data_IF_788019789410
#
_entry.id   IF_788019789410
#
_cell.length_a   1.000
_cell.length_b   1.000
_cell.length_c   1.000
_cell.angle_alpha   90.00
_cell.angle_beta   90.00
_cell.angle_gamma   90.00
#
_symmetry.space_group_name_H-M   'P 1'
#
loop_
_entity.id
_entity.type
_entity.pdbx_description
1 polymer ?
#
# COMPACT_ATOMS: atom_id res chain seq x y z
N UNK A 1 -17.95 15.17 -13.98
CA UNK A 1 -17.45 14.31 -14.85
C UNK A 1 -16.18 12.95 -14.01
N UNK A 2 -16.71 12.25 -14.64
CA UNK A 2 -16.10 10.92 -14.15
C UNK A 2 -14.68 10.90 -15.44
N UNK A 3 -13.34 10.91 -14.26
CA UNK A 3 -12.22 10.54 -14.96
C UNK A 3 -11.90 9.14 -15.09
N UNK A 4 -11.33 8.48 -15.60
CA UNK A 4 -10.70 7.73 -16.11
C UNK A 4 -8.62 8.01 -16.16
N UNK A 5 -8.23 7.08 -15.54
CA UNK A 5 -6.77 6.94 -15.94
C UNK A 5 -6.13 5.75 -16.55
N UNK A 6 -5.80 5.87 -17.63
CA UNK A 6 -5.59 4.68 -18.17
C UNK A 6 -3.86 4.91 -18.79
N UNK A 7 -3.34 3.55 -17.82
CA UNK A 7 -1.82 3.65 -17.94
C UNK A 7 -1.68 2.60 -19.07
N UNK A 8 -0.84 2.95 -20.07
CA UNK A 8 -0.71 2.14 -21.30
C UNK A 8 1.19 1.70 -20.73
N UNK A 9 0.93 0.84 -20.48
CA UNK A 9 2.87 0.54 -20.25
C UNK A 9 3.12 -0.21 -21.22
N UNK A 10 2.91 -0.80 -22.32
CA UNK A 10 3.53 -1.28 -23.71
C UNK A 10 3.99 -0.36 -24.02
N UNK A 11 3.69 1.21 -24.51
CA UNK A 11 3.78 2.42 -25.30
C UNK A 11 4.75 3.57 -24.47
N UNK A 12 4.13 3.48 -22.96
CA UNK A 12 4.82 4.39 -22.09
C UNK A 12 3.84 5.79 -22.64
N UNK A 13 2.51 5.36 -22.47
CA UNK A 13 1.47 7.06 -22.23
C UNK A 13 0.54 6.40 -21.21
N UNK A 14 0.38 7.91 -20.76
CA UNK A 14 -1.15 7.91 -19.77
C UNK A 14 -1.83 8.56 -20.42
N UNK A 15 -3.16 7.93 -20.69
CA UNK A 15 -4.72 8.63 -21.18
C UNK A 15 -5.75 8.99 -20.18
N UNK A 16 -6.21 10.34 -20.09
CA UNK A 16 -7.48 10.23 -19.59
C UNK A 16 -8.46 10.37 -20.30
N UNK A 17 -9.57 9.51 -19.83
CA UNK A 17 -10.77 9.27 -20.60
C UNK A 17 -12.02 10.10 -19.95
N UNK A 18 -12.75 10.83 -20.87
CA UNK A 18 -13.43 11.21 -20.23
C UNK A 18 -14.64 9.68 -20.00
N UNK A 19 -15.02 9.75 -18.63
CA UNK A 19 -15.81 8.14 -18.18
C UNK A 19 -16.94 8.30 -18.60
N UNK A 20 -17.83 9.03 -19.21
CA UNK A 20 -19.60 9.15 -19.58
C UNK A 20 -19.29 9.02 -21.22
N UNK A 21 -18.47 9.40 -21.75
CA UNK A 21 -18.39 9.15 -23.41
C UNK A 21 -17.05 8.28 -23.66
N UNK A 22 -16.23 7.45 -22.90
CA UNK A 22 -15.11 6.87 -23.05
C UNK A 22 -14.39 7.17 -24.33
N UNK A 23 -14.52 8.55 -24.21
CA UNK A 23 -13.10 9.59 -25.12
C UNK A 23 -12.70 10.26 -24.40
N UNK A 24 -11.11 9.99 -25.15
CA UNK A 24 -10.01 10.32 -24.76
C UNK A 24 -9.70 11.98 -24.54
N UNK A 25 -9.35 12.49 -23.57
CA UNK A 25 -9.12 14.25 -23.26
C UNK A 25 -8.04 14.64 -23.76
N UNK A 26 -6.84 13.64 -22.92
CA UNK A 26 -5.49 13.94 -23.17
C UNK A 26 -4.75 12.42 -22.69
N UNK A 27 -3.64 12.61 -23.39
CA UNK A 27 -2.92 11.70 -24.00
C UNK A 27 -1.11 12.26 -23.48
N UNK A 28 -0.34 11.55 -22.65
CA UNK A 28 0.93 12.39 -22.48
C UNK A 28 1.85 11.20 -22.38
N UNK A 29 2.91 11.26 -22.48
CA UNK A 29 4.26 10.35 -22.41
C UNK A 29 4.72 10.07 -21.02
N UNK A 30 5.06 8.90 -20.39
CA UNK A 30 5.29 8.39 -18.97
C UNK A 30 6.42 8.16 -18.81
N UNK A 31 6.48 7.97 -17.54
CA UNK A 31 7.93 7.13 -17.24
C UNK A 31 8.20 5.85 -17.40
N UNK A 32 9.03 5.22 -17.82
CA UNK A 32 9.17 3.91 -17.58
C UNK A 32 8.18 2.56 -16.84
N UNK A 33 7.78 2.14 -17.10
CA UNK A 33 7.06 0.90 -16.24
C UNK A 33 6.32 1.61 -15.21
N UNK A 34 5.28 2.47 -15.36
CA UNK A 34 4.53 2.84 -14.12
C UNK A 34 4.04 1.69 -13.46
N UNK A 35 3.98 1.99 -12.14
CA UNK A 35 3.48 1.14 -10.99
C UNK A 35 2.79 1.05 -9.86
N UNK A 36 1.85 0.57 -9.50
CA UNK A 36 1.03 0.54 -8.15
C UNK A 36 -0.24 1.25 -8.46
N UNK A 37 -0.55 1.45 -9.89
CA UNK A 37 -1.67 2.07 -9.81
C UNK A 37 -2.09 3.33 -9.87
N UNK A 38 -2.74 4.43 -10.22
CA UNK A 38 -2.58 5.89 -10.49
C UNK A 38 -3.46 5.74 -8.80
N UNK A 39 -3.07 6.98 -8.37
CA UNK A 39 -3.60 7.83 -6.70
C UNK A 39 -4.02 9.16 -6.53
N UNK A 40 -4.92 9.08 -6.32
CA UNK A 40 -5.67 10.74 -6.57
C UNK A 40 -5.40 11.29 -5.30
N UNK A 41 -5.36 12.43 -5.04
CA UNK A 41 -5.99 13.76 -4.50
C UNK A 41 -7.40 13.20 -3.88
N UNK A 42 -7.74 13.77 -2.73
CA UNK A 42 -9.31 13.86 -2.01
C UNK A 42 -10.12 14.09 -2.69
N UNK A 43 -9.79 15.49 -3.26
CA UNK A 43 -10.57 16.26 -4.18
C UNK A 43 -11.01 16.00 -5.60
N UNK A 44 -10.19 14.67 -6.03
CA UNK A 44 -9.98 13.79 -7.35
C UNK A 44 -9.33 15.10 -8.36
N UNK A 45 -8.68 16.09 -8.44
CA UNK A 45 -8.38 17.06 -9.23
C UNK A 45 -7.02 16.85 -9.59
N UNK A 46 -5.78 16.24 -8.83
CA UNK A 46 -4.72 15.45 -9.13
C UNK A 46 -4.48 13.98 -9.22
N UNK A 47 -3.87 13.46 -9.96
CA UNK A 47 -3.74 11.78 -10.14
C UNK A 47 -2.25 11.98 -9.67
N UNK A 48 -1.18 10.61 -9.27
CA UNK A 48 0.05 10.95 -8.89
C UNK A 48 0.14 9.41 -9.45
N UNK A 49 1.53 9.31 -10.10
CA UNK A 49 1.72 7.97 -10.85
C UNK A 49 3.30 8.07 -10.61
N UNK A 50 3.53 6.39 -10.40
CA UNK A 50 4.84 6.16 -9.68
C UNK A 50 5.39 5.25 -11.01
N UNK A 51 6.54 5.41 -11.08
CA UNK A 51 7.57 4.37 -12.15
C UNK A 51 8.69 3.49 -11.75
N UNK A 52 8.36 2.64 -12.25
CA UNK A 52 10.03 1.70 -11.48
C UNK A 52 11.27 2.08 -11.42
N UNK A 53 11.30 3.11 -11.96
CA UNK A 53 12.72 3.80 -12.14
C UNK A 53 13.03 4.94 -10.84
N UNK A 54 12.27 5.01 -9.97
CA UNK A 54 11.88 5.30 -8.73
C UNK A 54 11.51 6.92 -8.96
N UNK A 55 10.87 7.80 -9.71
CA UNK A 55 10.42 8.76 -9.99
C UNK A 55 8.74 8.60 -9.44
N UNK A 56 8.43 9.87 -9.12
CA UNK A 56 6.76 9.98 -8.86
C UNK A 56 6.30 11.28 -9.51
N UNK A 57 5.69 11.36 -10.11
CA UNK A 57 4.94 12.49 -10.99
C UNK A 57 3.61 12.74 -10.39
N UNK A 58 3.33 14.23 -10.35
CA UNK A 58 2.12 14.68 -10.01
C UNK A 58 1.17 15.77 -11.55
N UNK A 59 0.34 15.15 -11.21
CA UNK A 59 -0.61 15.67 -12.95
C UNK A 59 -2.05 16.36 -12.15
N UNK A 60 -2.66 17.75 -12.89
CA UNK A 60 -3.90 18.27 -12.80
C UNK A 60 -4.57 18.13 -13.89
N UNK A 61 -5.76 16.89 -13.32
CA UNK A 61 -6.42 16.67 -13.93
C UNK A 61 -7.57 17.33 -14.47
N UNK A 62 -7.93 19.02 -13.91
CA UNK A 62 -8.85 19.86 -14.66
C UNK A 62 -7.62 20.94 -15.50
N UNK A 63 -6.37 21.12 -15.03
CA UNK A 63 -5.27 21.93 -16.25
C UNK A 63 -4.81 21.38 -17.05
N UNK A 64 -5.23 19.72 -17.69
CA UNK A 64 -4.36 18.42 -18.14
C UNK A 64 -3.17 18.80 -18.35
N UNK A 65 -2.11 18.85 -17.41
CA UNK A 65 -0.72 19.22 -17.48
C UNK A 65 0.02 18.33 -16.05
N UNK A 66 1.09 18.33 -16.11
CA UNK A 66 2.41 17.91 -15.09
C UNK A 66 2.32 19.05 -14.37
N UNK A 67 2.39 18.37 -12.69
CA UNK A 67 2.58 19.85 -11.47
C UNK A 67 3.50 19.63 -11.20
N UNK A 68 4.13 18.54 -10.77
CA UNK A 68 5.28 18.04 -10.07
C UNK A 68 5.90 16.92 -10.16
N UNK A 69 7.10 16.89 -10.44
CA UNK A 69 7.81 15.39 -10.58
C UNK A 69 9.41 15.48 -9.27
N UNK A 70 9.03 14.19 -8.88
CA UNK A 70 10.61 13.82 -7.70
C UNK A 70 10.82 12.44 -7.84
N UNK A 71 12.03 12.37 -7.88
CA UNK A 71 12.74 10.95 -8.10
C UNK A 71 13.53 10.81 -6.21
N UNK A 72 12.26 9.36 -6.14
CA UNK A 72 12.85 9.11 -4.77
C UNK A 72 13.45 8.05 -4.28
N UNK A 73 13.72 7.32 -5.67
CA UNK A 73 14.80 5.86 -5.36
C UNK A 73 14.98 5.92 -6.73
N UNK A 74 16.08 4.42 -6.60
CA UNK A 74 16.54 3.98 -8.15
C UNK A 74 15.44 3.25 -8.90
N UNK A 75 14.86 2.53 -7.55
CA UNK A 75 13.69 2.21 -7.88
C UNK A 75 12.65 1.83 -6.98
N UNK A 76 11.34 2.43 -7.44
CA UNK A 76 9.94 2.57 -6.62
C UNK A 76 8.86 1.32 -6.95
N UNK A 77 8.24 0.96 -5.56
CA UNK A 77 7.13 -0.46 -5.84
C UNK A 77 5.96 0.05 -6.28
N UNK A 78 5.33 1.20 -5.45
CA UNK A 78 4.03 1.72 -4.74
C UNK A 78 3.90 3.00 -4.34
N UNK A 79 3.05 3.53 -4.37
CA UNK A 79 3.02 4.89 -3.52
C UNK A 79 1.34 4.48 -2.62
N UNK A 80 0.78 5.57 -2.02
CA UNK A 80 -0.18 6.15 -1.10
C UNK A 80 -0.33 7.91 -0.97
N UNK A 81 -1.36 8.21 -1.23
CA UNK A 81 -1.98 9.73 -0.88
C UNK A 81 -2.58 9.48 0.36
N UNK A 82 -2.25 10.37 1.39
CA UNK A 82 -2.80 10.33 2.54
C UNK A 82 -4.44 11.03 2.48
N UNK A 83 -5.35 10.22 3.08
CA UNK A 83 -6.55 10.95 3.06
C UNK A 83 -7.07 12.22 3.35
N UNK A 84 -6.17 12.81 4.15
CA UNK A 84 -6.07 14.59 4.07
C UNK A 84 -4.90 15.00 2.48
N UNK A 85 -5.01 14.87 1.77
CA UNK A 85 -4.12 14.73 0.70
C UNK A 85 -2.80 15.69 1.11
N UNK A 86 -2.89 15.68 2.20
CA UNK A 86 -1.65 16.37 3.01
C UNK A 86 -0.26 16.02 2.44
N UNK A 87 0.23 14.31 2.46
CA UNK A 87 1.31 13.43 2.04
C UNK A 87 1.10 12.29 0.72
N UNK A 88 2.50 11.82 0.72
CA UNK A 88 2.24 10.99 -0.47
C UNK A 88 3.26 10.39 0.42
N UNK A 89 3.46 8.96 0.19
CA UNK A 89 4.37 7.88 0.61
C UNK A 89 4.90 7.18 -0.24
N UNK A 90 6.26 7.02 -0.69
CA UNK A 90 6.53 6.13 -1.77
C UNK A 90 7.50 4.46 -0.83
N UNK A 91 6.83 3.55 -1.32
CA UNK A 91 7.48 1.98 -0.90
C UNK A 91 8.57 1.74 -2.07
N UNK A 92 9.77 1.93 -1.57
CA UNK A 92 10.55 1.58 -2.76
C UNK A 92 11.85 0.24 -2.51
N UNK A 93 12.27 0.03 -3.90
CA UNK A 93 12.63 -1.51 -3.81
C UNK A 93 14.39 -1.03 -3.42
N UNK A 94 14.84 -0.16 -4.15
CA UNK A 94 16.19 -0.13 -4.36
C UNK A 94 16.75 1.70 -4.04
N UNK A 95 16.98 2.00 -2.86
CA UNK A 95 17.59 1.52 -1.90
C UNK A 95 16.34 1.26 -0.84
N UNK A 96 15.65 -0.09 0.39
CA UNK A 96 14.83 -0.21 0.37
C UNK A 96 14.56 0.73 1.56
N UNK A 97 14.22 1.61 1.38
CA UNK A 97 13.24 2.84 1.89
C UNK A 97 11.54 3.22 1.56
N UNK A 98 11.16 4.01 2.84
CA UNK A 98 10.20 4.62 2.74
C UNK A 98 10.26 6.02 2.15
N UNK A 99 9.51 7.02 1.06
CA UNK A 99 9.99 8.01 1.54
C UNK A 99 8.67 8.91 1.99
N UNK A 100 8.92 10.12 2.66
CA UNK A 100 7.04 10.62 2.82
C UNK A 100 7.78 12.19 2.02
N UNK A 101 6.66 12.48 1.34
CA UNK A 101 7.00 13.54 0.62
C UNK A 101 5.52 14.62 0.90
N UNK A 102 5.47 16.11 1.01
CA UNK A 102 4.63 16.43 0.28
C UNK A 102 3.57 16.66 -0.55
N UNK A 103 2.38 16.40 -0.34
CA UNK A 103 1.52 15.97 -1.91
C UNK A 103 1.25 16.80 -2.41
N UNK A 104 1.61 18.40 -2.34
CA UNK A 104 1.53 19.53 -2.79
C UNK A 104 3.06 19.76 -3.93
N UNK A 105 3.86 19.38 -3.48
CA UNK A 105 5.25 20.25 -4.45
C UNK A 105 5.95 18.92 -4.86
N UNK A 106 5.68 17.66 -3.96
CA UNK A 106 6.35 16.44 -3.81
C UNK A 106 7.95 16.65 -3.43
N UNK A 107 7.98 17.93 -2.57
CA UNK A 107 9.17 17.27 -1.53
C UNK A 107 9.26 16.50 -0.82
N UNK A 108 10.44 16.44 -0.53
CA UNK A 108 10.93 15.31 0.41
C UNK A 108 11.07 15.84 1.67
N UNK A 109 10.01 15.24 2.82
CA UNK A 109 9.95 15.57 4.00
C UNK A 109 10.51 14.65 5.21
N UNK A 110 11.24 13.00 4.77
CA UNK A 110 11.26 11.96 5.46
C UNK A 110 11.24 11.23 4.76
N UNK A 111 13.18 10.45 4.78
CA UNK A 111 13.37 9.33 4.43
C UNK A 111 13.67 8.46 5.50
N UNK A 112 12.80 7.21 5.43
CA UNK A 112 13.02 6.14 6.60
C UNK A 112 13.35 4.59 5.47
N UNK A 113 15.02 4.54 6.53
CA UNK A 113 15.25 3.15 6.13
C UNK A 113 14.56 2.26 6.13
N UNK A 114 14.17 0.77 5.74
CA UNK A 114 13.27 -0.26 5.69
C UNK A 114 14.29 -1.52 6.47
N UNK A 115 14.59 -0.97 7.15
CA UNK A 115 15.09 -2.65 8.33
C UNK A 115 14.62 -3.31 9.65
N UNK A 116 14.44 -3.95 9.96
CA UNK A 116 13.66 -4.99 11.01
C UNK A 116 14.85 -5.64 11.78
N UNK A 117 14.71 -5.96 12.28
CA UNK A 117 15.38 -6.57 13.73
C UNK A 117 16.85 -7.54 13.05
N UNK A 118 18.08 -6.56 14.01
CA UNK A 118 19.46 -6.80 13.65
C UNK A 118 19.94 -6.63 12.30
N UNK A 119 18.98 -5.41 11.81
CA UNK A 119 19.56 -4.60 10.65
C UNK A 119 19.24 -5.35 9.34
N UNK A 120 18.69 -6.03 9.69
CA UNK A 120 18.07 -7.30 8.34
C UNK A 120 16.89 -5.94 7.10
N UNK A 121 17.57 -5.79 6.09
CA UNK A 121 16.96 -4.65 5.51
C UNK A 121 15.57 -5.59 4.82
N UNK A 122 15.01 -4.60 4.32
CA UNK A 122 13.46 -5.28 3.75
C UNK A 122 13.25 -4.64 1.96
N UNK A 123 13.04 -4.82 1.36
CA UNK A 123 12.48 -4.01 0.16
C UNK A 123 10.57 -3.98 0.69
N UNK A 124 10.18 -2.92 0.43
CA UNK A 124 8.41 -2.56 0.15
C UNK A 124 8.02 -3.68 -0.78
N UNK A 125 6.95 -4.03 -0.59
CA UNK A 125 5.96 -5.14 -1.54
C UNK A 125 5.03 -4.15 -1.27
N UNK A 126 3.92 -3.25 -0.69
CA UNK A 126 3.10 -3.10 -0.90
C UNK A 126 2.79 -1.46 0.48
N UNK A 127 2.06 -0.52 -0.17
CA UNK A 127 1.94 0.74 1.11
C UNK A 127 0.62 1.15 0.33
N UNK A 128 -0.52 1.16 1.47
CA UNK A 128 -1.25 2.00 1.05
C UNK A 128 -2.47 2.58 2.10
N UNK A 129 -2.73 3.65 2.16
CA UNK A 129 -3.46 4.64 3.04
C UNK A 129 -4.63 3.57 3.78
N UNK A 130 -4.68 4.42 5.42
CA UNK A 130 -5.41 3.35 6.15
C UNK A 130 -6.05 4.64 6.58
N UNK A 131 -7.10 5.27 5.73
CA UNK A 131 -7.65 6.93 6.05
C UNK A 131 -8.27 6.96 8.10
N UNK A 132 -9.42 5.69 8.18
CA UNK A 132 -9.46 5.97 9.53
C UNK A 132 -8.98 6.14 10.69
N UNK A 133 -7.32 5.32 10.37
CA UNK A 133 -6.41 5.22 11.19
C UNK A 133 -5.31 6.46 11.18
N UNK A 134 -5.43 7.15 10.25
CA UNK A 134 -4.56 8.22 9.87
C UNK A 134 -3.07 8.26 9.34
N UNK A 135 -2.95 6.58 8.91
CA UNK A 135 -1.79 6.06 8.85
C UNK A 135 -1.69 5.64 7.51
N UNK A 136 -0.33 5.53 6.94
CA UNK A 136 0.26 4.47 6.17
C UNK A 136 0.45 3.45 6.51
N UNK A 137 -0.18 2.41 5.95
CA UNK A 137 0.23 0.43 6.20
C UNK A 137 1.26 0.46 5.07
N UNK A 138 2.10 -0.08 4.94
CA UNK A 138 3.26 -0.61 4.51
C UNK A 138 3.20 -2.34 4.94
N UNK A 139 3.64 -3.21 3.89
CA UNK A 139 3.93 -4.49 3.74
C UNK A 139 5.34 -4.62 3.59
N UNK A 140 6.20 -5.44 4.38
CA UNK A 140 7.30 -5.79 4.05
C UNK A 140 7.61 -7.32 3.30
N UNK A 141 8.61 -7.10 2.41
CA UNK A 141 8.81 -8.36 1.17
C UNK A 141 9.52 -9.52 1.95
N UNK A 142 10.97 -8.76 2.27
CA UNK A 142 11.83 -9.80 2.52
C UNK A 142 12.12 -10.28 4.36
N UNK A 143 11.18 -9.41 4.94
CA UNK A 143 11.35 -9.59 6.71
C UNK A 143 9.45 -9.49 6.80
N UNK A 144 9.18 -10.62 7.90
CA UNK A 144 7.73 -10.81 7.96
C UNK A 144 7.39 -9.54 9.36
N UNK A 145 6.74 -8.64 8.77
CA UNK A 145 6.58 -7.17 9.18
C UNK A 145 5.49 -6.54 8.19
N UNK A 146 4.59 -5.74 9.01
CA UNK A 146 3.88 -5.09 8.72
C UNK A 146 4.04 -3.58 9.27
N UNK A 147 4.40 -2.06 8.62
CA UNK A 147 4.37 -1.30 9.41
C UNK A 147 3.21 -0.01 9.27
N UNK A 148 2.62 0.08 10.57
CA UNK A 148 2.05 1.52 10.70
C UNK A 148 2.60 2.87 10.64
N UNK A 149 2.36 3.77 9.99
CA UNK A 149 3.44 5.22 9.82
C UNK A 149 1.62 5.87 9.80
N UNK A 150 1.91 6.71 11.29
CA UNK A 150 0.96 7.63 11.84
C UNK A 150 1.31 9.00 10.88
N UNK A 151 0.25 9.67 10.23
CA UNK A 151 0.74 11.33 9.96
C UNK A 151 -0.29 12.01 10.38
N UNK A 152 -0.93 11.63 11.79
CA UNK A 152 -1.50 12.59 12.57
C UNK A 152 -0.68 13.42 13.14
N UNK A 153 -0.96 14.69 13.40
CA UNK A 153 -0.27 15.89 13.57
C UNK A 153 0.48 15.83 14.83
N UNK A 154 -0.21 15.18 16.22
CA UNK A 154 0.22 14.53 17.05
C UNK A 154 0.61 13.28 17.52
N UNK A 155 1.21 12.57 16.76
CA UNK A 155 1.15 11.16 17.00
C UNK A 155 1.22 10.26 18.26
N UNK A 156 0.82 9.54 18.67
CA UNK A 156 0.92 8.79 19.79
C UNK A 156 2.57 8.44 20.11
N UNK A 157 3.76 8.69 20.58
CA UNK A 157 4.68 7.95 20.88
C UNK A 157 4.90 6.51 20.67
N UNK A 158 5.26 6.00 19.79
CA UNK A 158 5.66 4.54 19.48
C UNK A 158 6.77 4.03 19.75
N UNK A 159 6.92 2.82 20.59
CA UNK A 159 7.92 2.22 21.28
C UNK A 159 8.95 2.06 20.10
N UNK A 160 10.23 2.63 20.66
CA UNK A 160 11.22 2.10 18.99
C UNK A 160 11.99 0.91 19.03
N UNK A 161 11.74 0.16 20.04
CA UNK A 161 12.15 -0.85 20.85
C UNK A 161 12.72 -1.35 22.32
N UNK A 162 13.07 -2.64 22.29
CA UNK A 162 13.36 -2.72 23.79
C UNK A 162 14.93 -2.59 23.64
N UNK A 163 15.54 -1.82 24.78
CA UNK A 163 16.68 -1.75 24.77
C UNK A 163 17.27 -2.65 26.32
N UNK A 164 17.87 -4.02 25.37
CA UNK A 164 18.10 -4.74 26.66
C UNK A 164 19.36 -4.72 27.34
N UNK A 165 19.54 -4.15 28.16
CA UNK A 165 20.93 -3.86 28.45
C UNK A 165 20.96 -5.03 29.88
N UNK A 166 21.60 -6.14 30.21
CA UNK A 166 21.86 -7.21 31.02
C UNK A 166 21.76 -6.44 32.19
N UNK A 167 22.89 -5.79 31.99
CA UNK A 167 24.03 -4.92 32.94
C UNK A 167 23.30 -3.59 33.81
N UNK A 168 22.10 -2.97 33.46
CA UNK A 168 21.97 -2.10 33.89
C UNK A 168 20.11 -2.35 34.60
N UNK A 169 19.56 -3.13 34.37
CA UNK A 169 17.98 -3.28 34.43
C UNK A 169 17.37 -2.54 33.45
N UNK A 170 16.09 -2.51 33.57
CA UNK A 170 15.38 -2.31 32.21
C UNK A 170 15.52 -0.44 31.75
N UNK A 171 15.95 -0.16 30.71
CA UNK A 171 16.13 1.11 30.81
C UNK A 171 14.72 1.45 29.94
N UNK A 172 14.07 2.50 30.75
CA UNK A 172 12.79 3.03 29.73
C UNK A 172 13.17 2.83 27.99
N UNK A 173 12.22 2.09 27.46
CA UNK A 173 12.48 2.37 25.80
C UNK A 173 12.59 3.17 25.09
N UNK A 174 13.27 3.53 24.48
CA UNK A 174 13.14 4.72 23.43
C UNK A 174 11.40 4.86 22.74
N UNK A 175 11.00 6.04 22.92
CA UNK A 175 9.92 6.26 21.62
C UNK A 175 10.09 6.83 20.85
N UNK A 176 9.72 7.01 19.60
CA UNK A 176 9.54 7.80 18.53
C UNK A 176 8.57 8.70 18.81
N UNK A 177 8.88 9.82 18.74
CA UNK A 177 7.97 10.89 18.92
C UNK A 177 8.12 11.88 17.78
N UNK A 178 9.12 11.78 17.33
CA UNK A 178 8.95 12.43 15.78
C UNK A 178 7.90 12.57 15.11
N UNK A 179 7.24 13.44 13.84
CA UNK A 179 6.25 13.09 12.54
C UNK A 179 6.91 11.99 12.04
N UNK A 180 5.75 11.37 11.60
CA UNK A 180 5.39 9.73 10.66
C UNK A 180 6.25 8.63 12.11
N UNK A 181 5.81 8.34 12.81
CA UNK A 181 6.58 7.29 13.87
C UNK A 181 6.23 6.15 13.42
N UNK A 182 6.99 5.01 13.23
CA UNK A 182 6.80 3.90 12.66
C UNK A 182 6.34 2.71 13.84
N UNK A 183 5.13 2.27 13.48
CA UNK A 183 5.09 1.37 14.99
C UNK A 183 4.60 -0.13 14.16
N UNK A 184 5.50 -0.69 14.59
CA UNK A 184 6.26 -2.25 13.75
C UNK A 184 5.01 -3.76 14.14
N UNK A 185 4.66 -4.21 13.02
CA UNK A 185 3.90 -5.23 13.84
C UNK A 185 4.47 -6.65 12.98
N UNK A 186 4.94 -7.53 14.11
CA UNK A 186 5.49 -8.88 13.44
C UNK A 186 4.81 -9.87 12.82
N UNK A 187 4.62 -10.50 12.01
CA UNK A 187 3.81 -11.57 11.31
C UNK A 187 4.24 -13.00 11.51
N UNK A 188 4.23 -13.98 11.24
CA UNK A 188 4.68 -15.23 10.87
C UNK A 188 5.26 -15.50 9.66
N UNK A 189 4.93 -14.69 8.27
CA UNK A 189 5.26 -15.15 7.08
C UNK A 189 5.15 -13.37 6.34
N UNK A 190 6.24 -12.98 5.44
CA UNK A 190 6.17 -11.86 5.04
C UNK A 190 4.72 -11.75 4.00
N UNK A 191 4.74 -10.60 3.77
CA UNK A 191 3.50 -10.39 3.29
C UNK A 191 3.48 -9.68 1.71
N UNK A 192 3.54 -9.93 0.35
CA UNK A 192 3.23 -9.20 -1.17
C UNK A 192 2.49 -8.34 -1.06
N UNK A 193 1.05 -8.67 -1.00
CA UNK A 193 -0.03 -7.36 -0.95
C UNK A 193 -1.58 -7.92 -0.13
N UNK A 194 -1.77 -6.36 0.20
CA UNK A 194 -3.16 -6.76 1.39
C UNK A 194 -4.27 -6.18 0.94
N UNK A 195 -5.43 -6.35 1.40
CA UNK A 195 -6.73 -5.74 2.02
C UNK A 195 -7.13 -5.27 2.94
N UNK A 196 -7.86 -3.98 3.19
CA UNK A 196 -8.02 -3.99 4.65
C UNK A 196 -9.78 -4.40 4.36
N UNK A 197 -10.61 -4.90 5.53
CA UNK A 197 -11.72 -4.50 6.20
C UNK A 197 -12.28 -2.95 6.32
N UNK A 198 -13.78 -3.26 5.43
CA UNK A 198 -13.78 -1.85 5.85
C UNK A 198 -13.81 -0.68 6.92
N UNK A 199 -13.70 -1.75 8.28
CA UNK A 199 -13.82 -0.94 9.27
C UNK A 199 -11.57 -0.17 9.41
N UNK A 200 -11.32 -0.98 8.68
CA UNK A 200 -9.64 -0.80 8.95
C UNK A 200 -9.07 -0.86 9.94
N UNK A 201 -10.12 -2.08 10.84
CA UNK A 201 -9.55 -2.62 11.94
C UNK A 201 -8.56 -3.92 11.37
N UNK A 202 -8.91 -4.59 10.31
CA UNK A 202 -8.21 -6.03 10.01
C UNK A 202 -7.69 -5.50 8.44
N UNK A 203 -6.67 -6.34 8.51
CA UNK A 203 -6.16 -7.04 6.95
C UNK A 203 -5.86 -8.08 6.83
N UNK A 204 -6.46 -8.70 5.67
CA UNK A 204 -5.87 -10.02 4.90
C UNK A 204 -5.07 -9.65 3.82
N UNK A 205 -3.74 -9.88 4.31
CA UNK A 205 -2.62 -10.06 3.30
C UNK A 205 -2.04 -11.60 2.71
N UNK A 206 -1.64 -11.64 1.83
CA UNK A 206 -1.04 -12.88 1.54
C UNK A 206 0.49 -12.63 0.90
N UNK A 207 1.22 -13.90 1.12
CA UNK A 207 2.72 -14.37 0.35
C UNK A 207 2.92 -14.31 -0.87
N UNK A 208 4.14 -14.17 -1.56
CA UNK A 208 3.98 -14.34 -2.61
C UNK A 208 3.75 -15.84 -3.13
N UNK A 209 4.78 -16.40 -1.81
CA UNK A 209 4.58 -18.06 -2.77
C UNK A 209 3.76 -18.70 -1.32
N UNK A 210 3.37 -18.40 -0.75
CA UNK A 210 2.21 -18.85 0.09
C UNK A 210 0.84 -19.42 -0.53
N UNK A 211 0.42 -20.17 -0.21
CA UNK A 211 -0.84 -21.01 -0.27
C UNK A 211 -2.06 -20.41 0.32
N UNK A 212 -1.77 -19.85 1.46
CA UNK A 212 -2.82 -18.71 2.41
C UNK A 212 -2.39 -17.83 2.83
N UNK A 213 -3.75 -16.63 3.04
CA UNK A 213 -3.75 -15.47 3.69
C UNK A 213 -3.38 -15.23 5.07
N UNK A 214 -2.82 -14.22 5.60
CA UNK A 214 -3.20 -14.17 7.16
C UNK A 214 -4.07 -13.30 7.22
N UNK A 215 -4.66 -12.73 7.94
CA UNK A 215 -5.64 -11.77 8.92
C UNK A 215 -5.13 -11.25 9.81
N UNK A 216 -4.31 -9.60 9.84
CA UNK A 216 -3.74 -9.29 10.91
C UNK A 216 -4.61 -8.34 11.89
N UNK A 217 -5.18 -8.59 12.61
CA UNK A 217 -5.84 -6.78 13.44
C UNK A 217 -4.66 -5.77 13.69
N UNK A 218 -4.63 -4.61 13.39
CA UNK A 218 -4.32 -3.76 13.57
C UNK A 218 -4.35 -2.86 14.71
N UNK A 219 -5.20 -3.40 15.58
CA UNK A 219 -5.31 -2.60 16.89
C UNK A 219 -4.37 -3.43 17.86
N UNK A 220 -4.60 -4.64 17.95
CA UNK A 220 -3.61 -6.03 18.77
C UNK A 220 -2.48 -5.78 18.04
N UNK A 221 -2.40 -5.72 17.00
CA UNK A 221 -0.73 -5.80 16.09
C UNK A 221 -0.80 -7.37 15.78
N UNK A 222 -1.53 -8.21 15.50
CA UNK A 222 -1.00 -9.72 15.66
C UNK A 222 -2.13 -10.13 14.60
N UNK A 223 -1.57 -11.70 14.31
CA UNK A 223 -2.24 -12.37 13.33
C UNK A 223 -3.59 -13.20 14.38
N UNK A 224 -4.86 -13.13 13.53
CA UNK A 224 -5.97 -13.29 14.42
C UNK A 224 -6.89 -14.53 13.31
N UNK A 225 -6.45 -14.72 12.18
CA UNK A 225 -6.64 -15.76 11.36
C UNK A 225 -5.85 -15.99 9.93
N UNK A 226 -6.13 -17.68 9.24
CA UNK A 226 -5.88 -17.69 8.36
C UNK A 226 -6.91 -18.14 7.36
N UNK A 227 -6.52 -18.22 6.09
CA UNK A 227 -7.41 -17.97 4.65
C UNK A 227 -6.90 -19.02 3.60
N UNK A 228 -7.74 -19.87 2.96
CA UNK A 228 -7.04 -20.46 2.41
C UNK A 228 -7.18 -19.68 1.08
N UNK A 229 -5.98 -19.47 0.54
CA UNK A 229 -5.70 -18.65 -0.96
C UNK A 229 -4.90 -19.08 -1.68
N UNK A 230 -4.87 -20.40 -2.41
CA UNK A 230 -3.58 -20.51 -3.52
C UNK A 230 -4.07 -20.12 -4.39
N UNK A 231 -2.34 -20.09 -5.07
CA UNK A 231 -2.53 -19.50 -6.89
C UNK A 231 -2.28 -17.78 -6.47
N UNK A 232 -1.29 -16.99 -5.36
CA UNK A 232 -0.85 -15.91 -5.66
C UNK A 232 -2.57 -14.80 -5.79
N UNK A 233 -3.15 -14.80 -4.84
CA UNK A 233 -4.25 -13.59 -4.92
C UNK A 233 -3.63 -12.19 -4.66
N UNK A 234 -3.94 -11.65 -5.86
CA UNK A 234 -3.75 -10.09 -6.10
C UNK A 234 -4.62 -9.32 -4.82
N UNK A 235 -4.37 -9.25 -3.98
CA UNK A 235 -5.15 -8.77 -2.61
C UNK A 235 -5.44 -6.69 -3.14
N UNK A 236 -4.56 -6.26 -3.70
CA UNK A 236 -4.77 -4.72 -3.74
C UNK A 236 -5.91 -4.48 -4.51
N UNK A 237 -5.87 -5.56 -5.53
CA UNK A 237 -7.29 -5.55 -6.66
C UNK A 237 -8.35 -6.19 -6.62
N UNK A 238 -8.91 -6.83 -5.08
CA UNK A 238 -9.39 -6.91 -4.37
C UNK A 238 -10.88 -6.05 -4.44
N UNK A 239 -12.18 -6.63 -4.42
CA UNK A 239 -12.98 -5.66 -3.89
C UNK A 239 -14.14 -6.31 -2.99
N UNK A 240 -14.78 -5.38 -2.36
CA UNK A 240 -16.05 -6.01 -1.12
C UNK A 240 -17.58 -5.66 -1.87
N UNK A 241 -18.38 -6.65 -1.90
CA UNK A 241 -19.77 -6.85 -2.14
C UNK A 241 -20.66 -7.80 -0.99
N UNK A 242 -21.89 -7.56 -1.28
CA UNK A 242 -22.63 -8.41 -0.33
C UNK A 242 -23.08 -9.65 -1.29
N UNK A 243 -22.81 -10.97 -1.04
CA UNK A 243 -23.06 -11.80 -1.95
C UNK A 243 -24.04 -12.77 -0.23
N UNK A 244 -24.98 -13.20 -0.41
CA UNK A 244 -26.10 -14.29 0.13
C UNK A 244 -25.98 -13.35 1.19
N UNK A 245 -26.44 -12.27 1.81
CA UNK A 245 -26.15 -11.50 2.91
C UNK A 245 -24.85 -11.52 3.69
N UNK A 246 -24.17 -12.02 2.97
CA UNK A 246 -22.09 -11.41 3.89
C UNK A 246 -22.00 -10.81 3.33
N UNK A 247 -20.84 -9.73 3.50
CA UNK A 247 -20.02 -8.93 3.50
C UNK A 247 -18.82 -9.92 3.04
N UNK A 248 -18.23 -10.34 1.69
CA UNK A 248 -17.48 -10.90 1.18
C UNK A 248 -16.23 -9.92 0.03
N UNK A 249 -15.36 -10.39 0.19
CA UNK A 249 -14.35 -10.30 -0.81
C UNK A 249 -13.65 -10.88 -2.34
N UNK A 250 -13.89 -10.49 -3.25
CA UNK A 250 -13.62 -10.90 -4.46
C UNK A 250 -12.02 -10.42 -4.58
N UNK A 251 -11.13 -11.56 -4.82
CA UNK A 251 -9.82 -11.39 -5.12
C UNK A 251 -9.19 -12.28 -6.57
N UNK A 252 -8.68 -11.51 -7.25
CA UNK A 252 -8.03 -12.46 -8.26
C UNK A 252 -6.67 -13.25 -8.01
N UNK A 253 -6.55 -14.28 -8.91
CA UNK A 253 -5.11 -14.66 -8.68
C UNK A 253 -4.37 -14.60 -10.00
N UNK A 254 -2.91 -14.22 -9.33
CA UNK A 254 -2.06 -14.35 -10.54
C UNK A 254 -1.70 -15.29 -11.60
N UNK A 255 -1.37 -16.59 -10.51
CA UNK A 255 -0.88 -17.53 -11.06
C UNK A 255 -1.83 -18.76 -11.74
N UNK A 256 -3.26 -18.17 -11.29
CA UNK A 256 -4.14 -19.12 -11.80
C UNK A 256 -5.51 -18.38 -12.27
N UNK A 257 -5.89 -18.82 -13.87
CA UNK A 257 -7.09 -18.14 -13.75
C UNK A 257 -8.56 -18.30 -13.28
N UNK A 258 -8.50 -17.31 -11.70
CA UNK A 258 -9.46 -17.73 -10.82
C UNK A 258 -9.68 -16.66 -9.94
N UNK A 259 -10.70 -16.23 -9.47
CA UNK A 259 -10.96 -15.38 -8.33
C UNK A 259 -11.63 -16.20 -7.02
N UNK A 260 -11.01 -15.70 -5.90
CA UNK A 260 -11.56 -16.61 -4.69
C UNK A 260 -12.67 -15.31 -3.85
N UNK A 261 -13.67 -16.02 -3.14
CA UNK A 261 -15.01 -15.14 -2.81
C UNK A 261 -14.42 -15.62 -1.34
N UNK A 262 -13.90 -14.53 -0.55
CA UNK A 262 -14.02 -14.93 0.85
C UNK A 262 -15.09 -13.89 1.62
N UNK A 263 -15.73 -14.91 2.62
CA UNK A 263 -16.37 -14.41 4.19
C UNK A 263 -15.32 -13.27 4.48
N UNK A 264 -15.51 -12.24 4.85
CA UNK A 264 -14.75 -11.33 5.68
C UNK A 264 -15.44 -11.63 6.88
N UNK A 265 -16.32 -12.06 7.66
CA UNK A 265 -16.56 -12.08 8.93
C UNK A 265 -15.73 -13.57 9.52
N UNK A 266 -15.54 -14.92 8.68
CA UNK A 266 -15.29 -15.80 9.50
C UNK A 266 -14.00 -16.45 8.68
N UNK A 267 -13.79 -15.33 7.90
CA UNK A 267 -12.23 -15.32 7.61
C UNK A 267 -12.28 -16.19 6.22
N UNK A 268 -12.67 -17.03 5.68
CA UNK A 268 -12.79 -18.62 5.34
C UNK A 268 -13.43 -17.89 3.58
N UNK A 269 -12.45 -18.46 2.49
CA UNK A 269 -13.19 -19.07 1.03
C UNK A 269 -14.06 -19.95 1.23
N UNK A 270 -15.47 -19.12 0.54
CA UNK A 270 -16.55 -19.95 0.34
C UNK A 270 -16.64 -20.31 -1.20
N UNK A 271 -16.30 -19.84 -2.26
CA UNK A 271 -16.24 -19.75 -3.59
C UNK A 271 -15.04 -19.62 -4.04
N UNK A 272 -14.67 -20.39 -5.37
CA UNK A 272 -13.60 -19.99 -6.18
C UNK A 272 -14.47 -20.21 -7.85
N UNK A 273 -13.99 -19.26 -8.26
CA UNK A 273 -14.82 -19.15 -9.52
C UNK A 273 -13.52 -19.35 -10.93
N UNK A 274 -13.64 -20.56 -11.42
CA UNK A 274 -12.47 -20.52 -12.79
C UNK A 274 -12.80 -19.27 -13.39
N UNK A 275 -11.80 -18.51 -14.03
CA UNK A 275 -11.85 -17.30 -15.34
C UNK A 275 -10.89 -18.13 -16.20
N UNK A 276 -11.65 -17.32 -17.37
CA UNK A 276 -10.74 -17.31 -18.45
C UNK A 276 -9.06 -17.03 -18.61
N UNK A 277 -7.73 -17.19 -18.07
CA UNK A 277 -6.83 -17.38 -17.96
C UNK A 277 -6.05 -16.20 -18.80
#
# INVERSE_FOLDING_TARGET
>A
LNLFTVVEIGDHHVTILDGDRFEPLWRFPSRIALHGGAKYSPDGRFVYLASRDGWVGKYDLYGLRPVAEARVAVNTRNIAVSSDGRYLIAGNVLPPTLAILDAGDLSVLKVIAVKGDKDAASRVSAVYDAAPRRSFIVALRDIPEIWEISYQDNPRPVPAGLIRNHEEGLKEGAFDRGPFPVRRIRLEESIDDFFFDPSYANLIGASRDGGRGQVVNLDVGRKIAEVALPGMPHLGSGITFEYEGRLVLATPHLKEGAVSIVDMKDWRTIKRIATAG
#
